data_IF_333656187542
#
_entry.id   IF_333656187542
#
_cell.length_a   1.000
_cell.length_b   1.000
_cell.length_c   1.000
_cell.angle_alpha   90.00
_cell.angle_beta   90.00
_cell.angle_gamma   90.00
#
_symmetry.space_group_name_H-M   'P 1'
#
loop_
_entity.id
_entity.type
_entity.pdbx_description
1 polymer ?
#
# COMPACT_ATOMS: atom_id res chain seq x y z
N UNK A 1 -18.08 -60.51 -50.17
CA UNK A 1 -17.36 -59.55 -49.28
C UNK A 1 -17.36 -58.43 -49.05
N UNK A 2 -17.86 -58.49 -47.28
CA UNK A 2 -18.08 -56.97 -46.75
C UNK A 2 -16.98 -56.20 -45.59
N UNK A 3 -16.18 -55.31 -46.18
CA UNK A 3 -15.19 -55.19 -45.30
C UNK A 3 -15.55 -54.48 -44.06
N UNK A 4 -15.24 -54.56 -42.91
CA UNK A 4 -15.43 -54.39 -41.51
C UNK A 4 -14.11 -53.19 -41.48
N UNK A 5 -14.69 -52.08 -41.18
CA UNK A 5 -13.86 -50.97 -40.90
C UNK A 5 -13.75 -50.70 -39.45
N UNK A 6 -12.07 -51.00 -38.61
CA UNK A 6 -12.62 -50.83 -36.83
C UNK A 6 -12.53 -49.20 -37.15
N UNK A 7 -13.32 -49.13 -35.76
CA UNK A 7 -13.19 -47.48 -35.33
C UNK A 7 -12.67 -47.30 -34.04
N UNK A 8 -11.22 -46.47 -34.13
CA UNK A 8 -10.58 -46.62 -33.45
C UNK A 8 -11.10 -45.41 -32.61
N UNK A 9 -11.27 -45.46 -31.30
CA UNK A 9 -11.38 -44.70 -30.53
C UNK A 9 -10.14 -44.32 -29.77
N UNK A 10 -9.85 -42.81 -30.18
CA UNK A 10 -8.87 -41.90 -29.42
C UNK A 10 -9.32 -41.81 -28.39
N UNK A 11 -8.78 -42.77 -27.03
CA UNK A 11 -8.99 -41.79 -26.00
C UNK A 11 -8.09 -40.68 -26.04
N UNK A 12 -8.66 -39.57 -26.49
CA UNK A 12 -7.92 -37.98 -25.61
C UNK A 12 -7.47 -38.32 -24.15
N UNK A 13 -6.27 -38.54 -23.66
CA UNK A 13 -5.94 -38.44 -22.22
C UNK A 13 -5.91 -37.15 -21.79
N UNK A 14 -6.58 -36.64 -21.44
CA UNK A 14 -7.10 -34.71 -20.55
C UNK A 14 -6.03 -34.89 -19.68
N UNK A 15 -4.91 -34.23 -20.06
CA UNK A 15 -3.41 -34.19 -19.11
C UNK A 15 -3.79 -32.83 -18.40
N UNK A 16 -4.84 -33.42 -16.92
CA UNK A 16 -5.24 -32.47 -16.10
C UNK A 16 -3.78 -32.12 -15.38
N UNK A 17 -3.52 -30.86 -15.67
CA UNK A 17 -2.42 -30.04 -15.06
C UNK A 17 -2.79 -29.49 -13.65
N UNK A 18 -2.57 -30.78 -12.68
CA UNK A 18 -2.68 -30.24 -11.31
C UNK A 18 -2.34 -28.42 -10.75
N UNK A 19 -3.12 -27.95 -11.20
CA UNK A 19 -3.06 -26.36 -10.46
C UNK A 19 -2.53 -26.68 -9.27
N UNK A 20 -1.20 -26.62 -8.98
CA UNK A 20 -0.93 -26.34 -7.32
C UNK A 20 -1.70 -25.25 -6.64
N UNK A 21 -2.26 -25.35 -5.45
CA UNK A 21 -3.43 -24.33 -4.85
C UNK A 21 -2.19 -22.99 -4.53
N UNK A 22 -2.65 -22.09 -6.10
CA UNK A 22 -1.66 -21.13 -5.76
C UNK A 22 -1.76 -20.60 -4.13
N UNK A 23 -0.61 -20.57 -3.35
CA UNK A 23 -0.42 -20.05 -1.77
C UNK A 23 -0.25 -19.24 -1.78
N UNK A 24 -1.63 -18.73 -1.02
CA UNK A 24 -1.59 -16.96 -0.90
C UNK A 24 -0.60 -16.32 -0.12
N UNK A 25 0.30 -15.19 -0.95
CA UNK A 25 1.00 -14.55 -0.07
C UNK A 25 0.75 -13.74 0.54
N UNK A 26 1.09 -12.68 1.64
CA UNK A 26 0.77 -11.80 2.53
C UNK A 26 1.57 -10.40 2.06
N UNK A 27 0.97 -9.58 2.14
CA UNK A 27 1.02 -8.01 1.36
C UNK A 27 1.24 -7.13 2.99
N UNK A 28 1.01 -6.19 3.56
CA UNK A 28 0.95 -5.43 4.36
C UNK A 28 0.73 -4.10 4.33
N UNK A 29 -0.57 -3.48 4.57
CA UNK A 29 -0.35 -1.92 4.70
C UNK A 29 -0.65 -0.88 5.98
N UNK A 30 0.69 -0.28 6.26
CA UNK A 30 0.93 0.34 7.61
C UNK A 30 0.69 1.52 7.88
N UNK A 31 -0.51 2.32 8.60
CA UNK A 31 -1.21 3.64 8.32
C UNK A 31 -0.68 4.09 9.81
N UNK A 32 0.17 4.93 9.49
CA UNK A 32 0.16 6.30 10.81
C UNK A 32 -1.07 6.85 10.47
N UNK A 33 -1.60 7.05 11.97
CA UNK A 33 -2.42 7.98 11.98
C UNK A 33 -2.48 9.60 12.23
N UNK A 34 -2.70 10.28 11.61
CA UNK A 34 -2.44 11.98 12.09
C UNK A 34 -2.51 11.57 13.58
N UNK A 35 -1.65 12.97 13.80
CA UNK A 35 -1.97 13.54 15.22
C UNK A 35 -1.41 14.82 15.47
N UNK A 36 -1.89 15.16 17.65
CA UNK A 36 -1.18 16.47 17.86
C UNK A 36 -0.42 15.83 19.26
N UNK A 37 0.01 16.41 19.80
CA UNK A 37 0.31 16.27 21.28
C UNK A 37 -0.92 16.98 21.96
N UNK A 38 -1.04 16.51 22.96
CA UNK A 38 -1.87 16.76 24.31
C UNK A 38 -1.85 17.88 24.71
N UNK A 39 -2.78 18.72 25.61
CA UNK A 39 -1.92 20.06 25.94
C UNK A 39 -0.93 20.18 26.80
N UNK A 40 -0.75 19.95 27.88
CA UNK A 40 0.18 19.30 28.86
C UNK A 40 1.38 18.50 28.22
N UNK A 41 1.64 18.05 27.25
CA UNK A 41 2.67 17.80 26.22
C UNK A 41 3.19 18.82 25.25
N UNK A 42 2.61 19.88 25.27
CA UNK A 42 2.73 20.47 23.35
C UNK A 42 4.08 20.83 23.82
N UNK A 43 5.14 21.09 24.95
CA UNK A 43 6.66 21.36 25.25
C UNK A 43 7.16 20.69 25.32
N UNK A 44 7.02 19.00 25.21
CA UNK A 44 7.68 17.82 24.82
C UNK A 44 7.79 17.35 24.08
N UNK A 45 6.69 17.31 22.70
CA UNK A 45 6.01 16.68 21.62
C UNK A 45 6.08 17.64 20.64
N UNK A 46 6.68 16.79 19.88
CA UNK A 46 7.01 17.15 18.36
C UNK A 46 5.84 17.43 17.60
N UNK A 47 5.13 18.16 16.65
CA UNK A 47 4.36 18.71 15.77
C UNK A 47 4.40 17.81 14.60
N UNK A 48 3.95 16.78 14.35
CA UNK A 48 3.66 15.77 12.81
C UNK A 48 3.27 16.99 11.65
N UNK A 49 3.45 16.86 10.90
CA UNK A 49 3.50 17.40 9.23
C UNK A 49 1.57 16.78 9.25
N UNK A 50 0.70 18.36 9.37
CA UNK A 50 -0.37 17.94 8.33
C UNK A 50 -1.26 17.73 10.01
N UNK A 51 -0.77 17.72 11.17
CA UNK A 51 -1.59 16.61 11.97
C UNK A 51 -2.20 16.10 12.03
N UNK A 52 -3.74 16.25 12.54
CA UNK A 52 -4.59 15.60 12.75
C UNK A 52 -4.90 14.81 11.40
N UNK A 53 -4.83 15.64 10.44
CA UNK A 53 -4.79 15.00 9.00
C UNK A 53 -3.91 14.33 8.03
N UNK A 54 -2.99 14.71 9.24
CA UNK A 54 -1.33 13.95 8.48
C UNK A 54 -1.24 12.34 8.91
N UNK A 55 -0.12 11.80 8.83
CA UNK A 55 0.47 10.35 9.04
C UNK A 55 1.08 9.99 8.24
N UNK A 56 1.49 8.75 7.54
CA UNK A 56 2.13 8.50 6.38
C UNK A 56 1.25 6.75 6.04
N UNK A 57 2.00 6.58 4.81
CA UNK A 57 0.92 5.34 4.21
C UNK A 57 2.16 4.38 3.91
N UNK A 58 2.68 3.14 3.89
CA UNK A 58 3.68 2.75 3.75
C UNK A 58 3.09 1.15 3.34
N UNK A 59 3.54 0.63 2.22
CA UNK A 59 3.10 -1.22 1.87
C UNK A 59 4.35 -1.98 1.62
N UNK A 60 3.83 -3.22 2.86
CA UNK A 60 5.11 -3.78 3.02
C UNK A 60 4.92 -5.14 2.39
N UNK A 61 5.76 -5.87 1.33
CA UNK A 61 6.18 -6.68 0.37
C UNK A 61 7.42 -7.35 0.83
N UNK A 62 6.96 -8.59 0.81
CA UNK A 62 8.49 -9.48 1.55
C UNK A 62 8.88 -8.61 3.21
N UNK A 63 10.34 -8.61 2.80
CA UNK A 63 10.74 -7.82 4.33
C UNK A 63 11.07 -6.81 4.22
N UNK A 64 10.43 -5.94 2.72
CA UNK A 64 11.12 -4.32 2.98
C UNK A 64 9.47 -3.54 2.80
N UNK A 65 9.64 -1.99 3.32
CA UNK A 65 8.22 -1.09 3.36
C UNK A 65 8.65 -0.52 2.37
N UNK A 66 7.76 0.05 1.41
CA UNK A 66 7.72 1.20 0.50
C UNK A 66 6.32 1.90 0.47
N UNK A 67 7.01 3.41 0.44
CA UNK A 67 6.60 4.19 0.41
C UNK A 67 6.75 5.46 -0.62
N UNK A 68 6.19 6.64 -0.80
CA UNK A 68 5.98 7.49 -1.69
C UNK A 68 6.36 9.24 -0.07
N UNK A 69 7.36 9.45 -0.44
CA UNK A 69 8.06 10.44 0.65
C UNK A 69 8.78 11.39 -0.58
N UNK A 70 9.63 12.36 0.34
CA UNK A 70 9.88 13.64 -0.01
C UNK A 70 11.16 14.19 0.32
N UNK A 71 12.04 14.55 -0.53
CA UNK A 71 13.34 14.66 0.38
C UNK A 71 13.80 16.39 0.52
N UNK A 72 12.69 17.10 0.60
CA UNK A 72 12.91 18.67 1.14
C UNK A 72 11.67 18.94 1.97
N UNK A 73 12.25 20.09 2.77
CA UNK A 73 11.40 20.70 3.71
C UNK A 73 10.20 21.09 3.02
N UNK A 74 10.19 21.62 1.79
CA UNK A 74 9.64 22.30 0.75
C UNK A 74 8.45 21.17 0.05
N UNK A 75 7.18 21.16 0.41
CA UNK A 75 6.84 20.19 -0.50
C UNK A 75 5.72 21.19 -1.40
N UNK A 76 5.99 20.60 -2.65
CA UNK A 76 5.30 21.27 -4.19
C UNK A 76 4.39 21.01 -4.18
N UNK A 77 3.27 22.47 -4.30
CA UNK A 77 2.12 22.74 -4.41
C UNK A 77 1.08 21.96 -5.47
N UNK A 78 2.00 21.85 -6.57
CA UNK A 78 1.45 20.97 -7.74
C UNK A 78 2.83 20.35 -8.46
N UNK A 79 2.94 18.72 -9.12
CA UNK A 79 3.94 17.81 -9.27
C UNK A 79 4.49 18.65 -10.79
N UNK A 80 5.96 18.88 -10.44
CA UNK A 80 6.92 18.71 -11.61
C UNK A 80 6.93 17.54 -12.42
N UNK A 81 7.10 18.01 -14.17
CA UNK A 81 7.16 17.28 -14.81
C UNK A 81 8.67 16.56 -14.93
N UNK A 82 9.53 17.47 -14.91
CA UNK A 82 10.99 16.84 -14.94
C UNK A 82 11.70 16.68 -13.80
N UNK A 83 12.34 14.87 -14.31
CA UNK A 83 12.60 14.23 -13.44
C UNK A 83 13.07 15.30 -12.12
N UNK A 84 14.50 15.82 -13.22
CA UNK A 84 15.31 16.56 -12.11
C UNK A 84 14.60 17.75 -10.78
N UNK A 85 13.57 17.68 -11.08
CA UNK A 85 12.77 19.17 -10.84
C UNK A 85 12.09 18.40 -9.53
N UNK A 86 11.88 17.10 -9.09
CA UNK A 86 10.98 16.43 -8.59
C UNK A 86 11.17 16.30 -7.28
N UNK A 87 10.46 16.42 -6.16
CA UNK A 87 11.12 16.59 -4.53
C UNK A 87 10.57 15.38 -4.54
N UNK A 88 9.54 13.91 -4.81
CA UNK A 88 9.27 12.92 -4.88
C UNK A 88 10.69 11.73 -4.72
N UNK A 89 10.51 10.99 -3.43
CA UNK A 89 11.27 9.78 -3.80
C UNK A 89 10.16 8.57 -3.10
N UNK A 90 10.91 7.45 -3.69
CA UNK A 90 10.21 6.29 -3.05
C UNK A 90 10.80 5.30 -2.47
N UNK A 91 10.39 5.35 -1.32
CA UNK A 91 11.58 4.60 -0.39
C UNK A 91 11.24 3.33 -0.55
N UNK A 92 12.72 2.61 0.29
CA UNK A 92 12.34 1.12 0.44
C UNK A 92 13.59 0.73 1.33
N UNK A 93 12.98 0.96 2.73
CA UNK A 93 13.10 0.38 4.24
C UNK A 93 13.04 -0.92 4.54
N UNK A 94 13.80 -1.57 5.66
CA UNK A 94 13.54 -3.02 5.89
C UNK A 94 12.38 -2.52 6.95
N UNK A 95 11.36 -3.68 6.95
CA UNK A 95 9.89 -3.65 7.36
C UNK A 95 9.96 -3.60 8.48
N UNK A 96 10.76 -4.70 8.93
CA UNK A 96 10.62 -4.92 10.63
C UNK A 96 10.90 -3.94 11.65
N UNK A 97 12.22 -2.90 11.38
CA UNK A 97 12.96 -2.41 12.31
C UNK A 97 11.38 -0.75 12.32
N UNK A 98 10.87 -0.62 10.89
CA UNK A 98 10.57 0.38 10.52
C UNK A 98 8.91 0.29 11.35
N UNK A 99 8.30 -0.91 11.21
CA UNK A 99 7.13 -1.00 11.97
C UNK A 99 7.43 -1.41 12.80
N UNK A 100 8.31 -1.44 13.96
CA UNK A 100 8.87 -2.06 15.23
C UNK A 100 9.01 -0.39 15.80
N UNK A 101 9.64 0.54 15.09
CA UNK A 101 9.80 2.05 15.41
C UNK A 101 7.91 2.78 15.09
N UNK A 102 7.95 2.83 14.55
CA UNK A 102 6.20 2.69 14.57
C UNK A 102 5.11 1.90 15.40
N UNK A 103 5.11 1.43 16.15
CA UNK A 103 4.15 0.83 16.94
C UNK A 103 4.39 1.35 18.03
N UNK A 104 5.83 1.27 18.55
CA UNK A 104 6.23 1.82 19.40
C UNK A 104 5.51 3.01 20.10
N UNK A 105 5.93 4.52 19.04
CA UNK A 105 5.30 5.44 19.17
C UNK A 105 4.09 6.00 18.84
N UNK A 106 3.78 5.31 18.01
CA UNK A 106 2.76 5.81 17.28
C UNK A 106 1.30 4.93 17.00
N UNK A 107 0.42 5.44 16.72
CA UNK A 107 -0.83 4.96 16.80
C UNK A 107 -0.93 4.39 15.26
N UNK A 108 -1.06 2.70 14.90
CA UNK A 108 -0.74 2.40 13.62
C UNK A 108 -1.89 1.84 13.38
N UNK A 109 -2.58 1.50 12.17
CA UNK A 109 -3.30 0.91 11.49
C UNK A 109 -2.58 -0.09 10.45
N UNK A 110 -2.19 -1.87 10.74
CA UNK A 110 -1.86 -2.32 10.25
C UNK A 110 -3.27 -3.59 8.85
N UNK A 111 -3.29 -3.87 7.99
CA UNK A 111 -3.83 -4.53 7.17
C UNK A 111 -3.20 -5.72 6.76
N UNK A 112 -3.85 -7.05 7.17
CA UNK A 112 -2.90 -7.69 6.26
C UNK A 112 -3.75 -7.87 4.82
N UNK A 113 -3.10 -8.31 3.93
CA UNK A 113 -4.02 -8.57 2.56
C UNK A 113 -3.39 -9.59 2.00
N UNK A 114 -4.13 -11.04 1.70
CA UNK A 114 -3.47 -12.04 0.55
C UNK A 114 -3.65 -11.72 -0.72
N UNK A 115 -3.02 -12.30 -1.27
CA UNK A 115 -2.50 -11.93 -2.61
C UNK A 115 -2.24 -13.48 -3.03
N UNK A 116 -3.21 -13.23 -4.66
CA UNK A 116 -2.33 -14.66 -5.01
C UNK A 116 -0.67 -14.89 -5.64
N UNK A 117 -0.24 -15.52 -5.52
CA UNK A 117 1.74 -15.49 -6.52
C UNK A 117 1.65 -14.96 -7.63
N UNK A 118 0.65 -14.77 -8.69
CA UNK A 118 0.95 -13.60 -9.86
C UNK A 118 0.17 -12.11 -9.12
N UNK A 119 -0.14 -11.61 -8.25
CA UNK A 119 -0.64 -10.00 -7.78
C UNK A 119 0.39 -10.26 -7.01
N UNK A 120 1.11 -10.53 -6.63
CA UNK A 120 2.06 -10.28 -5.29
C UNK A 120 3.23 -9.91 -6.23
N UNK A 121 3.50 -11.05 -7.23
CA UNK A 121 5.03 -10.93 -7.85
C UNK A 121 4.52 -9.29 -8.92
N UNK A 122 3.65 -9.12 -9.42
CA UNK A 122 2.55 -7.81 -10.20
C UNK A 122 3.30 -6.71 -9.15
N UNK A 123 2.86 -6.50 -7.80
CA UNK A 123 3.51 -5.88 -7.09
C UNK A 123 4.67 -5.73 -6.91
N UNK A 124 5.41 -6.32 -6.19
CA UNK A 124 6.80 -6.64 -5.96
C UNK A 124 7.58 -5.66 -7.56
N UNK A 125 7.36 -6.38 -8.48
CA UNK A 125 7.98 -5.63 -9.21
C UNK A 125 7.50 -4.14 -9.59
N UNK A 126 6.31 -3.84 -9.21
CA UNK A 126 6.17 -2.34 -9.26
C UNK A 126 6.78 -1.73 -8.40
N UNK A 127 6.70 -2.17 -7.21
CA UNK A 127 7.85 -1.22 -6.08
C UNK A 127 8.59 -1.10 -6.23
N UNK A 128 9.36 -2.04 -7.05
CA UNK A 128 10.78 -2.19 -7.41
C UNK A 128 11.33 -1.19 -8.45
N UNK A 129 10.22 -1.56 -9.32
CA UNK A 129 10.00 0.04 -10.34
C UNK A 129 10.47 1.13 -9.84
N UNK A 130 9.28 1.55 -9.14
CA UNK A 130 9.21 3.24 -8.40
C UNK A 130 9.86 3.68 -7.76
N UNK A 131 11.02 2.70 -6.89
CA UNK A 131 12.09 2.75 -5.64
C UNK A 131 12.88 3.24 -7.14
N UNK A 132 13.43 2.58 -8.40
CA UNK A 132 14.84 2.89 -8.97
C UNK A 132 14.35 4.29 -10.33
N UNK A 133 12.68 4.13 -10.36
CA UNK A 133 12.45 5.03 -11.36
C UNK A 133 11.17 5.53 -11.21
N UNK A 134 11.08 6.60 -10.09
CA UNK A 134 9.83 7.08 -9.30
C UNK A 134 9.17 8.10 -10.83
N UNK A 135 8.03 7.41 -11.04
CA UNK A 135 7.12 8.14 -12.74
C UNK A 135 6.38 9.28 -12.51
N UNK A 136 6.33 9.87 -11.12
CA UNK A 136 6.00 11.12 -10.93
C UNK A 136 6.29 11.58 -9.47
N UNK A 137 5.86 13.31 -9.45
CA UNK A 137 6.56 14.38 -8.20
C UNK A 137 5.77 13.80 -6.99
N UNK A 138 6.37 14.05 -5.98
CA UNK A 138 5.56 14.44 -4.85
C UNK A 138 4.90 16.00 -4.70
N UNK A 139 3.74 16.10 -4.67
CA UNK A 139 3.32 17.33 -4.70
C UNK A 139 1.80 17.49 -3.69
N UNK A 140 1.17 18.49 -3.32
CA UNK A 140 0.41 19.25 -1.78
C UNK A 140 -1.39 18.56 -2.65
N UNK A 141 -1.63 19.04 -3.83
CA UNK A 141 -2.25 18.43 -4.90
C UNK A 141 -1.69 17.41 -6.10
N UNK A 142 -1.13 16.75 -5.40
CA UNK A 142 -0.69 15.51 -6.63
C UNK A 142 -0.48 14.23 -5.65
N UNK A 143 0.45 13.43 -5.78
CA UNK A 143 0.55 12.13 -5.76
C UNK A 143 1.40 11.89 -4.16
N UNK A 144 1.20 11.27 -3.14
CA UNK A 144 0.86 11.45 -1.99
C UNK A 144 1.53 10.12 -1.42
N UNK A 145 1.80 9.74 -0.29
CA UNK A 145 1.76 8.23 0.67
C UNK A 145 0.43 7.50 0.29
N UNK A 146 -0.63 8.41 0.52
CA UNK A 146 -2.05 7.67 0.64
C UNK A 146 -2.60 7.66 -0.85
N UNK A 147 -2.44 8.38 -2.00
CA UNK A 147 -2.44 8.02 -3.33
C UNK A 147 -2.03 7.14 -4.17
N UNK A 148 -0.38 7.09 -3.73
CA UNK A 148 0.20 6.14 -4.25
C UNK A 148 0.29 4.53 -3.89
N UNK A 149 0.09 4.65 -2.11
CA UNK A 149 -0.56 3.24 -1.99
C UNK A 149 -2.01 2.79 -2.41
N UNK A 150 -2.65 3.44 -2.82
CA UNK A 150 -4.00 3.81 -3.38
C UNK A 150 -3.57 2.93 -4.95
N UNK A 151 -2.94 3.28 -5.85
CA UNK A 151 -2.58 3.18 -6.91
C UNK A 151 -2.00 1.54 -7.41
N UNK A 152 -1.03 1.95 -6.00
CA UNK A 152 0.17 0.23 -6.18
C UNK A 152 -0.96 -0.55 -5.71
N UNK A 153 -2.17 -0.62 -4.81
CA UNK A 153 -3.30 -1.98 -4.88
C UNK A 153 -3.90 -1.94 -5.77
N UNK A 154 -3.92 -1.08 -6.81
CA UNK A 154 -4.50 -1.03 -7.98
C UNK A 154 -3.67 -1.89 -9.04
N UNK A 155 -2.85 -2.06 -9.19
CA UNK A 155 -1.48 -3.29 -9.68
C UNK A 155 -1.92 -4.67 -9.03
N UNK A 156 -2.21 -4.56 -8.20
CA UNK A 156 -2.71 -6.01 -7.68
C UNK A 156 -4.19 -6.44 -7.33
N UNK A 157 -4.84 -5.50 -8.07
CA UNK A 157 -6.34 -5.97 -8.44
C UNK A 157 -7.32 -6.05 -6.76
N UNK A 158 -6.57 -5.65 -5.42
CA UNK A 158 -6.95 -4.76 -4.65
C UNK A 158 -8.10 -3.79 -4.53
N UNK A 159 -7.46 -3.04 -5.39
CA UNK A 159 -8.73 -1.94 -5.41
C UNK A 159 -8.79 -1.46 -6.75
N UNK A 160 -9.90 -1.09 -7.07
CA UNK A 160 -9.84 -0.79 -8.57
C UNK A 160 -8.68 -0.01 -9.34
N UNK A 161 -8.16 -0.61 -10.35
CA UNK A 161 -7.02 -0.12 -10.70
C UNK A 161 -7.40 1.71 -11.73
N UNK A 162 -6.28 2.47 -11.68
CA UNK A 162 -7.13 3.97 -12.10
C UNK A 162 -5.51 4.57 -12.29
N UNK A 163 -5.71 6.15 -12.93
CA UNK A 163 -4.64 6.93 -13.54
C UNK A 163 -4.66 7.13 -12.04
N UNK A 164 -3.25 8.17 -11.85
CA UNK A 164 -3.21 9.10 -10.97
C UNK A 164 -4.29 9.95 -10.16
N UNK A 165 -4.66 10.33 -11.24
CA UNK A 165 -5.37 11.35 -11.00
C UNK A 165 -7.15 10.77 -9.89
N UNK A 166 -7.25 9.20 -9.98
CA UNK A 166 -8.36 8.62 -9.55
C UNK A 166 -7.61 8.46 -8.47
N UNK A 167 -6.45 8.00 -8.03
CA UNK A 167 -5.64 7.67 -7.04
C UNK A 167 -5.66 8.53 -5.92
N UNK A 168 -5.13 10.19 -6.06
CA UNK A 168 -5.55 11.28 -5.58
C UNK A 168 -7.06 11.69 -5.04
N UNK A 169 -8.22 11.26 -5.99
CA UNK A 169 -9.46 11.80 -5.54
C UNK A 169 -9.38 10.44 -4.39
N UNK A 170 -9.31 9.56 -4.37
CA UNK A 170 -9.84 8.42 -4.15
C UNK A 170 -9.13 8.17 -2.38
N UNK A 171 -7.89 8.59 -2.05
CA UNK A 171 -7.09 8.58 -1.58
C UNK A 171 -6.09 10.18 -1.58
N UNK A 172 -6.49 11.13 -1.06
CA UNK A 172 -6.02 12.45 -1.05
C UNK A 172 -5.11 12.33 0.37
N UNK A 173 -5.74 11.70 1.58
CA UNK A 173 -4.57 12.02 2.78
C UNK A 173 -4.95 10.42 3.62
N UNK A 174 -3.81 9.95 3.94
CA UNK A 174 -3.63 8.69 4.96
C UNK A 174 -5.70 8.43 5.56
N UNK A 175 -6.18 8.92 6.42
CA UNK A 175 -7.51 8.42 6.83
C UNK A 175 -8.19 8.19 5.72
N UNK A 176 -8.53 9.12 5.09
CA UNK A 176 -9.46 8.43 3.91
C UNK A 176 -8.86 6.79 3.43
N UNK A 177 -8.01 7.03 3.11
CA UNK A 177 -7.01 5.56 2.37
C UNK A 177 -7.50 4.28 3.58
N UNK A 178 -7.32 4.54 4.95
CA UNK A 178 -7.95 3.77 5.74
C UNK A 178 -9.34 3.93 6.22
N UNK A 179 -9.91 4.34 5.80
CA UNK A 179 -11.69 4.04 6.12
C UNK A 179 -12.00 3.54 5.06
N UNK A 180 -11.25 3.31 3.57
CA UNK A 180 -11.25 2.50 2.08
C UNK A 180 -11.25 1.12 2.54
N UNK A 181 -9.90 0.93 3.19
CA UNK A 181 -8.93 -0.18 3.19
C UNK A 181 -9.88 -1.19 4.71
N UNK A 182 -9.89 -0.44 5.56
CA UNK A 182 -11.08 -1.00 6.42
C UNK A 182 -12.03 -1.71 6.42
N UNK A 183 -12.92 -0.84 5.11
CA UNK A 183 -14.29 -1.21 4.96
C UNK A 183 -13.90 -2.59 3.82
N UNK A 184 -13.10 -2.20 2.85
CA UNK A 184 -12.42 -3.61 2.11
C UNK A 184 -12.13 -5.03 2.80
N UNK A 185 -11.54 -4.66 4.18
CA UNK A 185 -10.90 -5.80 4.90
C UNK A 185 -12.25 -6.10 5.85
N UNK A 186 -13.12 -5.62 5.94
CA UNK A 186 -14.23 -5.87 6.82
C UNK A 186 -15.11 -6.83 5.58
N UNK A 187 -14.92 -6.63 4.18
CA UNK A 187 -16.07 -7.07 3.28
C UNK A 187 -15.42 -8.37 2.95
N UNK A 188 -13.80 -8.60 2.95
CA UNK A 188 -13.32 -9.61 2.47
C UNK A 188 -12.47 -10.29 3.64
N UNK A 189 -13.32 -10.44 5.26
CA UNK A 189 -12.48 -10.95 6.15
C UNK A 189 -10.68 -11.11 6.46
N UNK A 190 -10.31 -9.57 5.54
CA UNK A 190 -8.65 -9.10 5.73
C UNK A 190 -8.60 -8.97 7.50
N UNK A 191 -7.04 -9.53 7.84
CA UNK A 191 -7.20 -9.41 9.29
C UNK A 191 -6.60 -7.74 9.22
N UNK A 192 -6.95 -7.04 10.66
CA UNK A 192 -7.02 -5.63 10.96
C UNK A 192 -6.22 -5.39 12.37
N UNK A 193 -5.18 -5.38 12.61
CA UNK A 193 -4.49 -4.62 14.09
C UNK A 193 -4.29 -3.41 14.07
N UNK A 194 -4.17 -2.40 15.12
CA UNK A 194 -4.20 -1.08 15.41
C UNK A 194 -2.91 -1.54 16.62
N UNK A 195 -2.81 -0.82 17.08
CA UNK A 195 -1.26 -0.22 17.82
C UNK A 195 -2.39 1.24 18.50
N UNK A 196 -2.11 1.39 19.66
CA UNK A 196 -2.86 1.82 20.51
C UNK A 196 -1.86 3.61 20.23
N UNK A 197 -0.65 4.12 20.07
CA UNK A 197 0.36 4.80 20.04
C UNK A 197 0.32 5.02 21.30
N UNK A 198 1.08 6.36 21.83
CA UNK A 198 1.34 7.44 22.67
C UNK A 198 0.25 7.65 23.19
N UNK A 199 0.10 7.63 24.67
CA UNK A 199 -0.97 8.90 25.57
C UNK A 199 -0.30 10.10 25.48
N UNK A 200 0.90 10.44 25.23
CA UNK A 200 1.09 11.64 25.42
C UNK A 200 0.32 12.87 24.06
N UNK A 201 -0.35 11.96 22.83
CA UNK A 201 -0.65 12.65 21.86
C UNK A 201 -2.11 12.55 21.51
N UNK A 202 -3.06 13.19 21.16
CA UNK A 202 -4.34 12.80 20.90
C UNK A 202 -4.26 12.40 19.08
N UNK A 203 -4.77 11.43 18.67
CA UNK A 203 -5.00 10.44 17.62
C UNK A 203 -6.02 10.99 16.62
N UNK A 204 -5.74 10.61 15.51
CA UNK A 204 -6.56 11.22 14.94
C UNK A 204 -7.66 9.78 14.96
N UNK A 205 -9.20 10.14 15.16
CA UNK A 205 -10.25 9.42 15.31
C UNK A 205 -10.49 8.62 16.92
N UNK A 206 -9.77 9.15 17.78
CA UNK A 206 -10.07 9.17 19.20
C UNK A 206 -10.64 10.19 19.75
#
# INVERSE_FOLDING_TARGET
MRFITPFVFLFLFSLSAEARPDSLRQVYVHILHGSKPRREFRNEEYKMLGGMLGGHVVLQVGDYAYGLNFHSRKVHPFARKKKAKMAGIFEKEDAEPMVSRWKTDAKVTTLTIPLSATEYDSLQARCEHMHRNLDFDYAFFGMRCASTCYYMLGSAEVLPCGSHFKSIRKAFHPKQLRKKLVRLAKKRNYKIEVSPGSEKRKWEGD
#
